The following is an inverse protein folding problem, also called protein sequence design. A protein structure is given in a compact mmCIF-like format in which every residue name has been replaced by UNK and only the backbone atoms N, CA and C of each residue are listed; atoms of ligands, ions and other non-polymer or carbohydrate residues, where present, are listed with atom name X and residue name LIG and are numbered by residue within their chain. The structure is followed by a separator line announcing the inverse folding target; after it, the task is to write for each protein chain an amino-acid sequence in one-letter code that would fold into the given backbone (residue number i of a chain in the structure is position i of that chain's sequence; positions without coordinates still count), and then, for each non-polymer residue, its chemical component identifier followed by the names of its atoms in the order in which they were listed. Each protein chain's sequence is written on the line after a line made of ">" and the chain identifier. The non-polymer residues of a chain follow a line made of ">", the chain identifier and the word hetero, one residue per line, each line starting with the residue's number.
data_IF_495586402287
#
_entry.id   IF_495586402287
#
_cell.length_a   1.000
_cell.length_b   1.000
_cell.length_c   1.000
_cell.angle_alpha   90.00
_cell.angle_beta   90.00
_cell.angle_gamma   90.00
#
_symmetry.space_group_name_H-M   'P 1'
#
loop_
_entity.id
_entity.type
_entity.pdbx_description
1 polymer ?
#
# COMPACT_ATOMS: atom_id res chain seq x y z
N UNK A 1 47.02 5.08 57.13
CA UNK A 1 45.05 4.50 56.35
C UNK A 1 45.41 5.13 55.01
N UNK A 2 46.26 4.68 53.63
CA UNK A 2 46.56 4.39 52.65
C UNK A 2 47.09 4.02 51.75
N UNK A 3 46.67 2.65 51.65
CA UNK A 3 47.13 1.56 50.92
C UNK A 3 46.84 0.55 50.21
N UNK A 4 44.86 0.48 49.91
CA UNK A 4 44.51 -0.73 49.69
C UNK A 4 43.28 -0.11 48.38
N UNK A 5 43.33 1.11 47.76
CA UNK A 5 42.53 1.45 46.75
C UNK A 5 42.93 1.22 45.50
N UNK A 6 44.51 1.22 45.06
CA UNK A 6 45.02 1.12 44.08
C UNK A 6 45.63 -0.66 43.35
N UNK A 7 44.86 -1.28 44.00
CA UNK A 7 45.22 -2.89 43.71
C UNK A 7 44.04 -3.69 42.98
N UNK A 8 42.68 -3.01 42.87
CA UNK A 8 41.50 -3.33 42.22
C UNK A 8 41.48 -2.55 40.87
N UNK A 9 42.19 -1.86 40.14
CA UNK A 9 42.35 -1.65 38.94
C UNK A 9 42.93 -2.01 37.86
N UNK A 10 44.12 -2.92 38.38
CA UNK A 10 44.76 -3.54 37.37
C UNK A 10 45.14 -5.42 37.05
N UNK A 11 43.93 -5.96 37.72
CA UNK A 11 43.26 -7.36 37.54
C UNK A 11 42.02 -7.42 36.86
N UNK A 12 40.90 -6.24 36.58
CA UNK A 12 39.48 -6.27 36.00
C UNK A 12 40.45 -6.13 34.07
N UNK A 13 41.80 -5.33 33.90
CA UNK A 13 41.90 -5.69 32.36
C UNK A 13 42.62 -6.20 32.02
N UNK A 14 43.80 -7.35 32.72
CA UNK A 14 44.55 -8.54 31.98
C UNK A 14 43.24 -9.63 31.94
N UNK A 15 42.38 -9.75 32.02
CA UNK A 15 41.06 -10.56 31.77
C UNK A 15 40.38 -10.21 30.21
N UNK A 16 40.60 -9.13 29.53
CA UNK A 16 39.79 -8.50 28.51
C UNK A 16 41.20 -8.81 27.53
N UNK A 17 42.20 -9.59 27.73
CA UNK A 17 42.73 -10.20 26.50
C UNK A 17 41.95 -10.99 25.61
N UNK A 18 41.54 -10.33 24.03
CA UNK A 18 41.33 -11.33 23.54
C UNK A 18 41.84 -11.93 23.53
N UNK A 19 41.81 -13.53 23.17
CA UNK A 19 42.68 -14.72 22.70
C UNK A 19 42.91 -14.28 20.99
N UNK A 20 44.30 -14.18 20.62
CA UNK A 20 44.43 -13.77 19.21
C UNK A 20 44.07 -14.71 18.76
N UNK A 21 44.18 -16.30 18.38
CA UNK A 21 43.41 -17.29 17.69
C UNK A 21 42.11 -17.31 17.27
N UNK A 22 41.09 -16.70 18.54
CA UNK A 22 39.64 -16.69 18.52
C UNK A 22 39.42 -14.99 17.39
N UNK A 23 40.30 -14.11 17.54
CA UNK A 23 40.29 -12.77 16.58
C UNK A 23 40.57 -13.02 15.38
N UNK A 24 41.74 -13.85 15.22
CA UNK A 24 42.05 -14.19 13.64
C UNK A 24 40.76 -15.33 13.16
N UNK A 25 39.92 -15.78 14.00
CA UNK A 25 39.08 -16.65 13.46
C UNK A 25 37.89 -15.81 13.39
N UNK A 26 37.68 -14.73 13.94
CA UNK A 26 36.57 -14.27 14.14
C UNK A 26 36.77 -13.05 12.36
N UNK A 27 38.01 -12.39 12.89
CA UNK A 27 38.14 -11.65 11.31
C UNK A 27 38.58 -12.69 9.88
N UNK A 28 39.06 -13.93 9.51
CA UNK A 28 38.80 -14.74 9.09
C UNK A 28 37.05 -15.33 9.01
N UNK A 29 36.23 -14.84 9.65
CA UNK A 29 34.84 -15.25 9.04
C UNK A 29 34.42 -14.20 8.62
N UNK A 30 34.68 -13.11 8.80
CA UNK A 30 34.38 -11.40 8.58
C UNK A 30 34.67 -11.15 6.96
N UNK A 31 36.19 -12.17 6.97
CA UNK A 31 36.51 -11.94 5.18
C UNK A 31 36.02 -13.44 4.14
N UNK A 32 35.07 -13.89 4.66
CA UNK A 32 33.99 -14.91 4.02
C UNK A 32 32.56 -14.39 3.24
N UNK A 33 32.07 -13.80 3.32
CA UNK A 33 31.34 -12.55 2.06
C UNK A 33 30.79 -11.30 2.93
N UNK A 34 31.43 -10.03 2.18
CA UNK A 34 30.85 -9.00 1.84
C UNK A 34 29.05 -8.98 1.79
N UNK A 35 28.28 -8.62 2.82
CA UNK A 35 27.22 -8.44 1.98
C UNK A 35 27.20 -7.81 0.63
N UNK A 36 27.55 -6.98 0.23
CA UNK A 36 27.69 -6.65 -1.09
C UNK A 36 28.68 -7.37 -2.44
N UNK A 37 29.30 -8.33 -2.48
CA UNK A 37 29.52 -9.58 -2.50
C UNK A 37 28.48 -11.04 -3.01
N UNK A 38 27.18 -10.33 -2.40
CA UNK A 38 25.45 -11.38 -2.66
C UNK A 38 25.28 -10.65 -3.65
N UNK A 39 25.17 -9.68 -3.80
CA UNK A 39 24.70 -8.71 -4.69
C UNK A 39 24.98 -9.16 -6.12
N UNK A 40 24.36 -9.95 -6.73
CA UNK A 40 24.48 -10.58 -7.98
C UNK A 40 24.28 -9.43 -9.12
N UNK A 41 24.99 -8.46 -9.45
CA UNK A 41 24.83 -7.79 -10.18
C UNK A 41 24.55 -7.87 -11.67
N UNK A 42 25.08 -9.57 -11.73
CA UNK A 42 24.69 -9.79 -13.10
C UNK A 42 23.25 -10.14 -13.21
N UNK A 43 22.64 -11.01 -12.14
CA UNK A 43 20.95 -11.39 -12.12
C UNK A 43 20.44 -10.08 -12.58
N UNK A 44 21.01 -8.80 -11.83
CA UNK A 44 19.71 -7.56 -11.93
C UNK A 44 19.86 -7.26 -13.48
N UNK A 45 21.24 -6.85 -13.59
CA UNK A 45 21.04 -6.54 -15.45
C UNK A 45 20.93 -7.41 -16.27
N UNK A 46 20.52 -9.03 -16.15
CA UNK A 46 19.86 -9.51 -16.90
C UNK A 46 18.47 -9.37 -16.75
N UNK A 47 17.81 -9.29 -15.75
CA UNK A 47 16.19 -9.18 -15.40
C UNK A 47 15.79 -7.63 -16.34
N UNK A 48 16.95 -6.14 -15.38
CA UNK A 48 16.58 -5.21 -16.62
C UNK A 48 16.49 -5.38 -17.95
N UNK A 49 17.61 -6.19 -18.20
CA UNK A 49 17.52 -6.54 -20.10
C UNK A 49 16.35 -7.17 -20.38
N UNK A 50 15.63 -8.19 -19.58
CA UNK A 50 14.82 -8.98 -20.01
C UNK A 50 13.81 -8.07 -20.17
N UNK A 51 13.12 -7.23 -18.83
CA UNK A 51 12.19 -6.42 -19.10
C UNK A 51 12.01 -5.47 -19.81
N UNK A 52 12.91 -4.75 -20.86
CA UNK A 52 13.25 -4.40 -21.55
C UNK A 52 13.13 -5.33 -23.01
N UNK A 53 13.15 -5.98 -23.07
CA UNK A 53 12.88 -7.07 -24.20
C UNK A 53 11.31 -7.46 -24.24
N UNK A 54 10.55 -7.86 -22.76
CA UNK A 54 9.45 -7.86 -22.79
C UNK A 54 8.13 -6.96 -23.34
N UNK A 55 9.00 -5.12 -22.96
CA UNK A 55 8.65 -4.39 -23.19
C UNK A 55 8.59 -3.98 -24.55
N UNK A 56 9.66 -4.12 -25.29
CA UNK A 56 9.56 -4.17 -26.67
C UNK A 56 8.24 -4.78 -27.76
N UNK A 57 8.59 -5.93 -27.07
CA UNK A 57 7.75 -7.25 -27.88
C UNK A 57 6.04 -7.04 -27.46
N UNK A 58 5.99 -6.84 -25.84
CA UNK A 58 4.49 -6.20 -25.51
C UNK A 58 3.75 -4.65 -26.74
N UNK A 59 4.80 -4.07 -26.86
CA UNK A 59 4.60 -2.44 -27.97
C UNK A 59 4.34 -3.53 -29.01
N UNK A 60 5.17 -4.25 -30.08
CA UNK A 60 4.63 -5.08 -31.06
C UNK A 60 3.29 -5.70 -31.04
N UNK A 61 3.02 -6.79 -29.84
CA UNK A 61 2.02 -7.15 -29.76
C UNK A 61 0.78 -6.13 -29.39
N UNK A 62 0.54 -5.00 -29.07
CA UNK A 62 -0.18 -3.70 -28.67
C UNK A 62 -0.55 -3.76 -30.31
N UNK A 63 0.55 -3.10 -31.37
CA UNK A 63 -0.01 -2.40 -32.43
C UNK A 63 -0.15 -3.62 -33.71
N UNK A 64 0.04 -5.46 -33.55
CA UNK A 64 -0.27 -6.30 -34.49
C UNK A 64 -1.46 -6.43 -34.42
N UNK A 65 -2.21 -5.94 -34.02
CA UNK A 65 -3.99 -6.61 -34.28
C UNK A 65 -4.57 -7.01 -32.98
N UNK A 66 -5.98 -6.89 -33.35
CA UNK A 66 -6.75 -7.51 -31.98
C UNK A 66 -6.45 -9.14 -31.47
N UNK A 67 -6.15 -9.79 -31.99
CA UNK A 67 -5.92 -11.27 -31.40
C UNK A 67 -4.39 -11.16 -30.71
N UNK A 68 -3.71 -10.14 -30.14
CA UNK A 68 -2.82 -9.94 -30.10
C UNK A 68 -3.10 -8.90 -28.59
N UNK A 69 -3.72 -8.34 -28.46
CA UNK A 69 -4.12 -7.23 -27.42
C UNK A 69 -4.05 -7.45 -26.08
N UNK A 70 -4.91 -8.50 -25.45
CA UNK A 70 -4.53 -9.23 -24.69
C UNK A 70 -3.14 -9.81 -24.08
N UNK A 71 -2.42 -10.46 -24.89
CA UNK A 71 -1.40 -10.16 -24.99
C UNK A 71 -0.39 -8.96 -24.05
N UNK A 72 -0.42 -8.72 -25.25
CA UNK A 72 0.21 -6.74 -24.73
C UNK A 72 -0.16 -6.67 -23.90
N UNK A 73 -0.98 -6.65 -23.48
CA UNK A 73 -1.85 -5.72 -22.39
C UNK A 73 -1.25 -6.24 -20.94
N UNK A 74 -0.95 -8.07 -21.26
CA UNK A 74 -0.46 -8.75 -19.83
C UNK A 74 0.92 -8.27 -19.62
N UNK A 75 1.73 -7.52 -20.59
CA UNK A 75 2.90 -7.04 -20.24
C UNK A 75 3.03 -5.61 -19.27
N UNK A 76 1.97 -5.02 -20.03
CA UNK A 76 1.99 -4.01 -19.03
C UNK A 76 1.44 -3.90 -17.84
N UNK A 77 0.72 -4.71 -18.08
CA UNK A 77 0.15 -4.98 -16.00
C UNK A 77 1.27 -5.29 -14.90
N UNK A 78 2.24 -5.96 -15.72
CA UNK A 78 3.52 -6.30 -14.53
C UNK A 78 4.82 -5.66 -15.25
N UNK A 79 4.97 -4.55 -16.44
CA UNK A 79 5.98 -4.04 -16.65
C UNK A 79 5.31 -2.23 -16.91
N UNK A 80 6.56 -1.51 -16.37
CA UNK A 80 6.29 -0.17 -16.82
C UNK A 80 7.13 0.27 -18.14
N UNK A 81 6.56 0.61 -18.75
CA UNK A 81 7.07 1.54 -19.95
C UNK A 81 6.06 2.74 -20.52
N UNK A 82 6.41 3.62 -20.01
CA UNK A 82 5.61 4.45 -20.99
C UNK A 82 5.14 4.84 -22.06
N UNK A 83 5.77 4.49 -23.05
CA UNK A 83 5.80 4.48 -24.30
C UNK A 83 4.13 3.27 -24.93
N UNK A 84 3.82 2.48 -23.75
CA UNK A 84 2.90 1.94 -23.52
C UNK A 84 1.04 2.92 -23.56
N UNK A 85 1.69 3.90 -22.60
CA UNK A 85 0.59 4.48 -22.64
C UNK A 85 -0.48 5.18 -23.67
N UNK A 86 0.21 5.92 -24.86
CA UNK A 86 -0.57 6.29 -26.40
C UNK A 86 -1.19 4.90 -26.94
N UNK A 87 -0.75 3.63 -26.74
CA UNK A 87 -1.48 2.31 -27.13
C UNK A 87 -2.42 1.82 -26.51
N UNK A 88 -2.37 1.95 -25.29
CA UNK A 88 -3.49 1.81 -24.30
C UNK A 88 -4.72 2.58 -23.98
N UNK A 89 -4.48 4.29 -24.49
CA UNK A 89 -5.44 4.55 -24.49
C UNK A 89 -7.03 4.83 -25.04
N UNK A 90 -6.63 4.24 -26.02
CA UNK A 90 -7.47 3.87 -26.89
C UNK A 90 -8.02 2.09 -26.92
N UNK A 91 -7.74 1.43 -26.34
CA UNK A 91 -8.02 0.00 -25.61
C UNK A 91 -9.15 0.28 -24.46
N UNK A 92 -9.16 1.69 -23.80
CA UNK A 92 -10.37 1.87 -23.07
C UNK A 92 -11.61 1.89 -23.64
N UNK A 93 -11.88 1.67 -24.64
CA UNK A 93 -13.02 2.09 -25.81
C UNK A 93 -13.23 0.92 -26.32
N UNK A 94 -12.66 -0.27 -25.78
CA UNK A 94 -13.09 -1.28 -27.21
C UNK A 94 -14.33 -2.04 -26.47
N UNK A 95 -14.56 -2.49 -27.08
CA UNK A 95 -16.58 -2.91 -26.84
C UNK A 95 -16.41 -4.33 -25.65
N UNK A 96 -14.92 -4.99 -25.61
CA UNK A 96 -14.85 -6.14 -24.53
C UNK A 96 -14.65 -5.35 -23.60
N UNK A 97 -15.51 -5.53 -22.53
CA UNK A 97 -15.01 -5.17 -21.03
C UNK A 97 -13.89 -6.06 -20.90
N UNK A 98 -12.90 -7.39 -21.01
CA UNK A 98 -11.38 -7.98 -20.27
C UNK A 98 -10.86 -6.94 -20.86
N UNK A 99 -10.93 -6.43 -22.15
CA UNK A 99 -9.80 -5.69 -22.66
C UNK A 99 -9.73 -4.23 -21.88
N UNK A 100 -11.15 -4.26 -22.19
CA UNK A 100 -10.95 -2.50 -21.08
C UNK A 100 -10.93 -2.82 -20.27
N UNK A 101 -10.92 -3.44 -19.41
CA UNK A 101 -9.94 -3.50 -17.54
C UNK A 101 -8.63 -4.09 -17.59
N UNK A 102 -8.53 -4.74 -18.72
CA UNK A 102 -6.51 -4.82 -18.77
C UNK A 102 -5.63 -3.61 -19.10
N UNK A 103 -6.33 -2.77 -20.15
CA UNK A 103 -5.91 -1.68 -20.61
C UNK A 103 -5.95 -0.90 -18.83
N UNK A 104 -7.05 -0.74 -18.81
CA UNK A 104 -7.17 0.57 -16.96
C UNK A 104 -5.74 -0.61 -16.42
N UNK A 105 -5.74 -1.83 -15.85
CA UNK A 105 -4.72 -2.35 -15.00
C UNK A 105 -3.17 -1.91 -15.66
N UNK A 106 -3.45 -2.15 -16.86
CA UNK A 106 -1.69 -1.49 -17.76
C UNK A 106 -1.66 -0.04 -17.02
N UNK A 107 -2.89 1.00 -17.76
CA UNK A 107 -2.55 2.43 -17.03
C UNK A 107 -2.48 2.57 -16.08
N UNK A 108 -2.88 2.01 -14.43
CA UNK A 108 -2.23 2.03 -13.08
C UNK A 108 -1.15 1.64 -12.80
N UNK A 109 -0.43 0.55 -13.61
CA UNK A 109 1.02 0.29 -13.57
C UNK A 109 2.11 1.33 -14.14
N UNK A 110 1.08 2.03 -15.24
CA UNK A 110 1.73 3.16 -16.12
C UNK A 110 1.01 4.39 -16.06
N UNK A 111 1.09 4.81 -14.78
CA UNK A 111 0.41 6.42 -14.50
C UNK A 111 1.15 7.37 -15.27
N UNK A 112 -0.16 8.10 -16.00
CA UNK A 112 0.17 9.10 -16.95
C UNK A 112 -1.02 10.49 -17.07
N UNK A 113 -0.65 11.60 -16.74
CA UNK A 113 -1.28 12.56 -16.19
C UNK A 113 -2.42 12.61 -17.59
N UNK A 114 -2.52 12.05 -18.99
CA UNK A 114 -3.04 12.11 -20.13
C UNK A 114 -4.11 10.75 -19.71
N UNK A 115 -4.18 9.94 -18.62
CA UNK A 115 -5.09 9.05 -18.82
C UNK A 115 -5.99 9.15 -17.30
N UNK A 116 -5.48 10.06 -16.47
CA UNK A 116 -6.95 10.64 -15.44
C UNK A 116 -8.00 10.66 -16.43
N UNK A 117 -8.34 11.70 -16.96
CA UNK A 117 -10.26 11.82 -17.61
C UNK A 117 -10.49 11.08 -18.26
N UNK A 118 -9.84 9.73 -18.83
CA UNK A 118 -10.12 8.80 -19.48
C UNK A 118 -10.71 7.80 -18.19
N UNK A 119 -10.07 7.75 -17.30
CA UNK A 119 -10.48 6.91 -16.58
C UNK A 119 -11.06 7.12 -15.64
N UNK A 120 -11.54 8.49 -15.43
CA UNK A 120 -12.86 8.78 -14.97
C UNK A 120 -13.93 8.91 -15.39
N UNK A 121 -13.95 8.79 -16.68
CA UNK A 121 -15.17 8.86 -17.37
C UNK A 121 -15.44 7.35 -17.68
N UNK A 122 -14.39 6.43 -17.53
CA UNK A 122 -15.00 5.19 -17.37
C UNK A 122 -15.49 5.06 -15.62
N UNK A 123 -15.20 5.23 -14.75
CA UNK A 123 -15.82 5.42 -13.33
C UNK A 123 -16.88 5.75 -13.28
N UNK A 124 -17.33 6.80 -14.28
CA UNK A 124 -18.60 7.12 -14.14
C UNK A 124 -19.37 6.02 -15.22
N UNK A 125 -18.92 5.91 -16.19
CA UNK A 125 -20.22 5.46 -17.02
C UNK A 125 -19.65 3.76 -17.55
N UNK A 126 -18.90 3.52 -17.33
CA UNK A 126 -18.88 1.84 -17.98
C UNK A 126 -19.83 1.13 -17.25
N UNK A 127 -20.47 0.31 -18.21
CA UNK A 127 -21.60 -0.74 -17.42
C UNK A 127 -21.58 -1.75 -16.53
N UNK A 128 -20.12 -2.18 -17.07
CA UNK A 128 -19.63 -3.23 -16.14
C UNK A 128 -18.77 -2.63 -15.08
N UNK A 129 -19.21 -3.58 -13.80
CA UNK A 129 -18.43 -3.23 -12.67
C UNK A 129 -16.80 -3.52 -12.49
N UNK A 130 -16.60 -4.60 -12.93
CA UNK A 130 -15.36 -4.79 -12.79
C UNK A 130 -14.00 -4.04 -13.49
N UNK A 131 -14.87 -3.41 -14.52
CA UNK A 131 -14.18 -2.36 -15.34
C UNK A 131 -13.90 -1.29 -14.00
N UNK A 132 -15.23 -0.75 -13.47
CA UNK A 132 -14.96 0.45 -12.57
C UNK A 132 -14.59 -0.08 -11.61
N UNK A 133 -14.57 -0.94 -10.89
CA UNK A 133 -13.27 -1.48 -9.93
C UNK A 133 -11.91 -1.44 -10.00
N UNK A 134 -11.66 -1.76 -11.82
CA UNK A 134 -10.01 -1.67 -12.03
C UNK A 134 -9.81 -0.27 -12.10
N UNK A 135 -10.67 0.60 -12.41
CA UNK A 135 -10.54 1.68 -12.42
C UNK A 135 -9.82 2.87 -11.05
N UNK A 136 -11.22 2.43 -9.92
CA UNK A 136 -11.15 2.80 -8.90
C UNK A 136 -9.52 2.38 -8.10
N UNK A 137 -9.09 1.31 -8.27
CA UNK A 137 -7.59 0.92 -8.16
C UNK A 137 -6.62 1.46 -9.21
N UNK A 138 -6.99 1.75 -10.23
CA UNK A 138 -5.78 2.58 -11.07
C UNK A 138 -6.06 4.27 -10.69
N UNK A 139 -7.21 4.70 -10.25
CA UNK A 139 -6.99 6.15 -9.64
C UNK A 139 -6.52 6.38 -8.47
N UNK A 140 -6.00 5.25 -7.35
CA UNK A 140 -4.96 5.71 -6.95
C UNK A 140 -3.40 5.93 -7.01
N UNK A 141 -3.49 5.06 -7.68
CA UNK A 141 -1.92 5.44 -8.80
C UNK A 141 -1.70 6.83 -9.78
N UNK A 142 -2.75 7.59 -9.48
CA UNK A 142 -3.14 9.16 -10.63
C UNK A 142 -2.91 9.63 -9.37
N UNK A 143 -2.64 9.27 -7.87
CA UNK A 143 -3.17 10.11 -6.81
C UNK A 143 -2.76 11.85 -6.77
N UNK A 144 -1.96 12.92 -8.02
CA UNK A 144 -1.36 13.92 -8.03
C UNK A 144 -2.97 14.37 -8.97
N UNK A 145 -4.01 13.77 -9.73
CA UNK A 145 -5.07 14.21 -10.62
C UNK A 145 -6.21 14.14 -9.51
N UNK A 146 -7.38 14.93 -10.26
CA UNK A 146 -8.39 15.34 -9.61
C UNK A 146 -9.38 14.41 -9.41
N UNK A 147 -8.60 13.35 -8.69
CA UNK A 147 -9.44 12.05 -8.27
C UNK A 147 -10.25 11.46 -6.89
N UNK A 148 -9.84 12.54 -6.04
CA UNK A 148 -10.27 12.10 -4.83
C UNK A 148 -11.90 12.13 -4.89
N UNK A 149 -12.28 13.38 -5.30
CA UNK A 149 -14.15 13.59 -5.12
C UNK A 149 -15.03 12.79 -6.63
N UNK A 150 -14.44 11.91 -7.53
CA UNK A 150 -14.75 10.77 -8.07
C UNK A 150 -14.29 9.44 -6.78
N UNK A 151 -13.37 9.19 -6.31
CA UNK A 151 -13.47 7.86 -5.70
C UNK A 151 -14.63 8.33 -4.66
N UNK A 152 -14.10 9.46 -3.75
CA UNK A 152 -15.71 9.66 -2.89
C UNK A 152 -17.38 9.19 -3.52
N UNK A 153 -17.18 9.43 -4.54
CA UNK A 153 -19.01 9.34 -5.01
C UNK A 153 -19.04 7.73 -5.49
N UNK A 154 -17.53 7.69 -6.05
CA UNK A 154 -17.72 5.34 -5.64
C UNK A 154 -17.71 4.72 -4.84
N UNK A 155 -17.03 5.63 -3.73
CA UNK A 155 -17.24 5.14 -2.30
C UNK A 155 -18.97 4.75 -2.03
N UNK A 156 -19.59 6.02 -2.05
CA UNK A 156 -20.97 5.96 -1.06
C UNK A 156 -21.81 5.23 -2.26
N UNK A 157 -21.80 4.89 -3.55
CA UNK A 157 -22.78 4.69 -4.61
C UNK A 157 -22.45 3.32 -5.49
N UNK A 158 -21.25 3.13 -5.57
CA UNK A 158 -21.41 1.68 -6.33
C UNK A 158 -21.12 0.36 -5.82
N UNK A 159 -20.88 -0.71 -6.84
CA UNK A 159 -21.03 -2.30 -5.83
C UNK A 159 -20.01 -2.16 -4.83
N UNK A 160 -19.89 -3.32 -4.46
CA UNK A 160 -18.99 -3.54 -3.04
C UNK A 160 -17.49 -3.51 -3.53
N UNK A 161 -17.58 -4.18 -4.54
CA UNK A 161 -16.33 -4.56 -5.10
C UNK A 161 -15.39 -3.11 -5.38
N UNK A 162 -16.46 -1.93 -6.13
CA UNK A 162 -15.61 -0.58 -6.17
C UNK A 162 -15.81 0.45 -5.28
N UNK A 163 -16.43 -0.21 -4.02
CA UNK A 163 -16.46 0.51 -2.96
C UNK A 163 -15.08 0.39 -2.15
N UNK A 164 -14.67 -0.95 -2.17
CA UNK A 164 -13.53 -1.61 -1.45
C UNK A 164 -12.05 -0.53 -2.23
N UNK A 165 -12.06 -0.56 -3.44
CA UNK A 165 -11.23 -0.13 -4.26
C UNK A 165 -11.57 0.94 -4.08
N UNK A 166 -11.87 1.60 -3.74
CA UNK A 166 -12.12 3.35 -3.89
C UNK A 166 -11.98 4.06 -2.57
N UNK A 167 -11.95 2.99 -1.25
CA UNK A 167 -11.84 2.97 0.10
C UNK A 167 -10.12 3.27 0.42
N UNK A 168 -9.23 2.26 -0.70
CA UNK A 168 -8.24 2.18 -0.57
C UNK A 168 -7.67 3.32 -1.18
N UNK A 169 -7.87 3.35 -2.40
CA UNK A 169 -7.18 4.43 -3.33
C UNK A 169 -7.85 6.15 -2.36
N UNK A 170 -8.58 6.54 -1.89
CA UNK A 170 -8.77 7.29 -1.19
C UNK A 170 -7.90 7.51 -0.08
N UNK A 171 -6.85 6.74 -0.11
CA UNK A 171 -5.61 7.05 1.38
C UNK A 171 -4.49 7.66 0.44
N UNK A 172 -4.38 7.32 -0.97
CA UNK A 172 -3.65 7.64 -1.71
C UNK A 172 -3.83 8.72 -1.97
N UNK A 173 -5.07 9.17 -2.62
CA UNK A 173 -5.23 10.67 -3.07
C UNK A 173 -5.34 11.71 -1.81
N UNK A 174 -5.42 10.82 -0.56
CA UNK A 174 -6.15 11.74 0.53
C UNK A 174 -4.66 12.32 1.42
N UNK A 175 -3.73 11.30 1.03
CA UNK A 175 -2.47 11.58 1.94
C UNK A 175 -1.59 12.54 1.08
N UNK A 176 -1.91 13.12 0.10
CA UNK A 176 -1.27 14.80 -0.37
C UNK A 176 -1.08 15.80 0.31
N UNK A 177 -2.05 15.82 1.09
CA UNK A 177 -2.11 17.34 1.57
C UNK A 177 -3.46 17.18 2.80
N UNK A 178 -3.09 17.75 4.25
CA UNK A 178 -3.72 17.83 5.21
C UNK A 178 -5.61 17.76 4.87
N UNK A 179 -5.77 18.81 3.65
CA UNK A 179 -6.89 19.40 3.48
C UNK A 179 -7.99 17.83 2.97
N UNK A 180 -6.79 17.31 2.06
CA UNK A 180 -7.50 16.11 1.13
C UNK A 180 -7.34 14.86 2.21
N UNK A 181 -6.14 14.63 2.91
CA UNK A 181 -6.77 13.80 4.04
C UNK A 181 -7.94 13.96 4.67
N UNK A 182 -8.24 14.80 5.40
CA UNK A 182 -9.54 15.30 6.16
C UNK A 182 -10.91 14.96 5.71
N UNK A 183 -10.69 15.50 4.38
CA UNK A 183 -12.01 15.06 3.23
C UNK A 183 -12.27 13.45 3.29
N UNK A 184 -10.59 12.88 2.60
CA UNK A 184 -11.29 11.51 2.59
C UNK A 184 -11.82 10.76 3.92
N UNK A 185 -10.65 11.10 4.77
CA UNK A 185 -10.93 10.39 6.03
C UNK A 185 -12.56 10.73 7.19
N UNK A 186 -12.80 11.97 6.94
CA UNK A 186 -14.19 11.50 6.79
C UNK A 186 -15.47 11.34 5.80
N UNK A 187 -15.01 10.91 4.93
CA UNK A 187 -15.78 10.06 4.24
C UNK A 187 -15.69 8.30 3.95
N UNK A 188 -14.52 7.80 4.71
CA UNK A 188 -14.27 6.60 5.15
C UNK A 188 -14.74 6.47 6.12
N UNK A 189 -14.97 7.37 7.39
CA UNK A 189 -15.86 7.14 8.74
C UNK A 189 -16.82 7.06 8.36
N UNK A 190 -17.86 7.59 7.84
CA UNK A 190 -19.00 7.64 7.01
C UNK A 190 -19.24 5.87 6.61
N UNK A 191 -18.29 5.72 5.73
CA UNK A 191 -18.56 4.07 4.91
C UNK A 191 -17.87 3.07 6.45
N UNK A 192 -17.31 3.74 6.52
CA UNK A 192 -17.02 2.22 7.95
C UNK A 192 -18.32 2.37 9.00
N UNK A 193 -18.99 3.39 9.39
CA UNK A 193 -20.17 3.25 10.14
C UNK A 193 -21.59 2.51 9.53
N UNK A 194 -22.06 2.81 8.00
CA UNK A 194 -22.83 2.59 7.42
C UNK A 194 -22.56 1.09 6.41
N UNK A 195 -21.29 0.75 5.68
CA UNK A 195 -21.54 -0.68 4.94
C UNK A 195 -22.07 -1.20 5.27
N UNK A 196 -22.69 -1.74 4.80
CA UNK A 196 -23.64 -3.55 4.70
C UNK A 196 -21.87 -4.81 4.70
N UNK A 197 -21.22 -4.16 3.73
CA UNK A 197 -20.03 -5.40 3.47
C UNK A 197 -19.07 -5.04 4.36
N UNK A 198 -18.69 -5.96 5.30
CA UNK A 198 -17.22 -6.09 5.96
C UNK A 198 -16.18 -5.91 4.97
N UNK A 199 -15.43 -6.27 4.12
CA UNK A 199 -14.43 -6.16 3.48
C UNK A 199 -14.38 -4.94 3.12
N UNK A 200 -15.38 -3.88 2.86
CA UNK A 200 -15.83 -2.59 2.94
C UNK A 200 -15.14 -1.70 4.00
N UNK A 201 -15.79 -2.13 5.09
CA UNK A 201 -15.56 -1.54 6.43
C UNK A 201 -14.05 -1.70 6.95
N UNK A 202 -13.46 -3.14 6.71
CA UNK A 202 -12.13 -3.16 7.03
C UNK A 202 -10.87 -2.06 5.98
N UNK A 203 -11.20 -2.11 4.98
CA UNK A 203 -10.11 -1.70 4.11
C UNK A 203 -10.48 -0.23 4.21
N UNK A 204 -12.25 0.73 4.82
CA UNK A 204 -12.15 2.12 5.73
C UNK A 204 -11.08 2.06 6.65
N UNK A 205 -11.08 0.81 7.56
CA UNK A 205 -9.96 1.07 8.91
C UNK A 205 -8.28 0.77 8.09
N UNK A 206 -8.22 0.26 6.90
CA UNK A 206 -6.54 0.29 6.94
C UNK A 206 -6.68 1.93 5.69
N UNK A 207 -7.16 2.19 5.76
CA UNK A 207 -7.16 3.53 4.94
C UNK A 207 -7.15 4.72 6.04
N UNK A 208 -7.68 4.83 6.91
CA UNK A 208 -8.15 5.82 7.79
C UNK A 208 -6.61 5.47 8.72
N UNK A 209 -6.13 4.68 8.93
CA UNK A 209 -4.89 4.39 9.33
C UNK A 209 -3.58 4.77 8.91
N UNK A 210 -3.77 4.78 7.23
CA UNK A 210 -2.84 5.10 6.77
C UNK A 210 -2.89 6.80 6.51
N UNK A 211 -3.67 7.32 6.80
CA UNK A 211 -4.46 8.67 6.68
C UNK A 211 -3.87 9.62 7.94
N UNK A 212 -3.55 8.74 9.09
CA UNK A 212 -3.46 9.49 10.52
C UNK A 212 -2.69 10.26 10.85
N UNK A 213 -1.42 10.19 9.97
CA UNK A 213 0.03 11.04 10.36
C UNK A 213 -0.45 12.30 9.29
N UNK A 214 -1.43 12.52 8.64
CA UNK A 214 -1.58 13.73 8.13
C UNK A 214 -3.09 14.37 8.49
N UNK A 215 -3.49 13.69 9.22
CA UNK A 215 -5.04 14.22 10.02
C UNK A 215 -4.59 15.44 11.15
N UNK A 216 -5.43 16.71 11.80
CA UNK A 216 -5.14 17.26 12.76
C UNK A 216 -6.31 17.29 13.53
N UNK A 217 -6.36 17.53 14.60
CA UNK A 217 -7.30 17.90 15.76
C UNK A 217 -8.46 18.56 15.25
N UNK A 218 -9.91 18.08 15.40
CA UNK A 218 -10.26 16.78 16.16
C UNK A 218 -10.73 15.37 14.79
N UNK A 219 -10.30 15.64 14.11
CA UNK A 219 -10.47 14.58 12.86
C UNK A 219 -9.55 13.41 13.43
N UNK A 220 -8.38 13.37 14.20
CA UNK A 220 -7.51 12.67 14.68
C UNK A 220 -7.41 11.35 15.58
N UNK A 221 -8.72 12.00 16.48
CA UNK A 221 -9.30 11.82 17.44
C UNK A 221 -10.44 11.00 17.39
N UNK A 222 -11.63 11.73 16.31
CA UNK A 222 -12.62 10.77 15.47
C UNK A 222 -12.10 9.47 14.80
N UNK A 223 -10.99 9.30 14.18
CA UNK A 223 -11.14 8.38 13.77
C UNK A 223 -10.16 7.19 14.56
N UNK A 224 -9.58 7.69 15.51
CA UNK A 224 -9.02 6.87 17.05
C UNK A 224 -10.16 6.47 17.59
N UNK A 225 -11.16 7.26 17.95
CA UNK A 225 -12.75 6.53 18.35
C UNK A 225 -13.30 5.42 17.99
N UNK A 226 -13.24 5.76 16.14
CA UNK A 226 -13.89 5.00 15.27
C UNK A 226 -13.81 3.76 15.08
N UNK A 227 -12.13 3.89 15.11
CA UNK A 227 -11.20 2.35 15.50
C UNK A 227 -11.62 1.50 16.45
N UNK A 228 -11.31 2.27 17.78
CA UNK A 228 -12.09 1.44 18.96
C UNK A 228 -13.90 1.11 19.00
N UNK A 229 -14.58 1.88 18.15
CA UNK A 229 -15.71 1.12 18.40
C UNK A 229 -15.65 0.17 17.63
N UNK A 230 -15.34 0.11 16.22
CA UNK A 230 -14.96 -1.02 15.17
C UNK A 230 -14.51 -2.42 15.83
N UNK A 231 -13.63 -2.38 17.13
CA UNK A 231 -12.85 -3.17 17.33
C UNK A 231 -13.76 -4.08 18.70
N UNK A 232 -14.46 -2.72 19.11
CA UNK A 232 -15.06 -3.76 20.11
C UNK A 232 -16.80 -3.91 19.50
N UNK A 233 -17.56 -3.45 18.27
CA UNK A 233 -18.43 -3.30 18.12
C UNK A 233 -18.65 -3.93 17.10
N UNK A 234 -17.81 -3.96 15.81
CA UNK A 234 -18.41 -4.53 14.35
C UNK A 234 -18.70 -6.22 15.27
N UNK A 235 -19.67 -6.11 14.26
CA UNK A 235 -20.30 -7.60 14.04
C UNK A 235 -19.65 -8.59 13.27
N UNK A 236 -18.84 -8.64 12.76
CA UNK A 236 -17.62 -9.07 11.82
C UNK A 236 -16.29 -9.25 12.25
N UNK A 237 -15.85 -10.48 12.87
CA UNK A 237 -14.59 -10.85 13.61
C UNK A 237 -13.60 -10.30 12.93
N UNK A 238 -13.47 -10.00 11.30
CA UNK A 238 -12.75 -9.66 10.68
C UNK A 238 -12.10 -8.36 10.40
N UNK A 239 -13.35 -7.33 10.74
CA UNK A 239 -13.44 -6.28 10.70
C UNK A 239 -13.00 -5.39 12.13
N UNK A 240 -13.06 -6.35 13.41
CA UNK A 240 -13.04 -6.13 14.65
C UNK A 240 -11.11 -6.43 14.92
N UNK A 241 -10.44 -7.20 13.81
CA UNK A 241 -9.23 -8.05 13.95
C UNK A 241 -8.33 -6.82 12.73
N UNK A 242 -9.08 -6.14 12.05
CA UNK A 242 -8.24 -5.19 11.31
C UNK A 242 -8.38 -3.91 12.03
N UNK A 243 -9.54 -3.60 12.73
CA UNK A 243 -9.13 -2.66 13.70
C UNK A 243 -8.36 -2.67 14.75
N UNK A 244 -8.00 -3.85 15.39
CA UNK A 244 -6.69 -3.84 16.57
C UNK A 244 -5.82 -3.38 15.83
N UNK A 245 -5.66 -4.81 14.91
CA UNK A 245 -4.03 -4.32 14.05
C UNK A 245 -3.96 -2.70 13.98
N UNK A 246 -4.64 -1.76 13.52
CA UNK A 246 -4.81 -0.68 12.77
C UNK A 246 -4.52 0.26 14.30
N UNK A 247 -4.86 0.23 15.17
CA UNK A 247 -4.63 0.49 16.37
C UNK A 247 -3.25 0.24 17.12
N UNK A 248 -2.62 -1.17 16.83
CA UNK A 248 -1.66 -1.47 17.20
C UNK A 248 -0.31 -0.72 16.77
N UNK A 249 -0.65 -0.76 15.15
CA UNK A 249 0.33 -0.04 13.92
C UNK A 249 0.34 1.63 14.25
N UNK A 250 -0.29 2.34 15.31
CA UNK A 250 -0.08 3.39 15.47
C UNK A 250 0.85 3.85 16.57
N UNK A 251 1.37 2.85 17.61
CA UNK A 251 2.19 3.13 18.47
C UNK A 251 2.20 4.05 19.11
N UNK A 252 0.77 4.21 19.25
CA UNK A 252 0.68 5.10 20.89
C UNK A 252 0.21 4.91 21.71
N UNK A 253 0.96 5.17 23.02
CA UNK A 253 0.93 4.54 24.43
C UNK A 253 -0.27 4.25 25.03
N UNK A 254 -0.78 5.72 24.67
CA UNK A 254 -2.39 6.09 25.32
C UNK A 254 -3.37 4.99 24.82
N UNK A 255 -3.43 4.55 23.44
CA UNK A 255 -4.01 3.83 22.42
C UNK A 255 -3.45 2.37 23.14
N UNK A 256 -2.43 1.94 23.49
CA UNK A 256 -1.65 0.87 23.50
C UNK A 256 -2.20 0.43 25.10
N UNK A 257 -2.18 1.52 25.80
CA UNK A 257 -2.86 1.15 27.85
C UNK A 257 -3.92 0.52 27.45
N UNK A 258 -4.79 1.76 26.69
CA UNK A 258 -6.25 1.13 26.56
C UNK A 258 -6.83 0.23 25.88
N UNK A 259 -6.05 -0.47 25.03
CA UNK A 259 -6.02 -2.05 24.54
C UNK A 259 -5.78 -3.43 25.52
N UNK A 260 -4.65 -1.99 26.44
CA UNK A 260 -4.39 -3.13 26.97
C UNK A 260 -5.68 -3.75 28.58
N UNK A 261 -5.92 -2.67 28.48
CA UNK A 261 -6.83 -2.74 29.80
C UNK A 261 -8.16 -3.79 29.63
N UNK A 262 -8.38 -3.41 27.83
CA UNK A 262 -9.51 -4.04 27.52
C UNK A 262 -9.05 -5.46 27.68
N UNK A 263 -7.96 -6.24 27.17
CA UNK A 263 -7.87 -7.69 27.29
C UNK A 263 -8.06 -7.90 28.67
N UNK A 264 -7.29 -7.65 29.74
CA UNK A 264 -7.09 -7.44 30.88
C UNK A 264 -8.61 -7.57 31.79
N UNK A 265 -9.93 -7.28 30.95
CA UNK A 265 -10.89 -6.67 31.44
C UNK A 265 -11.98 -8.01 30.77
N UNK A 266 -11.05 -8.95 29.87
CA UNK A 266 -12.13 -9.67 29.16
C UNK A 266 -12.40 -9.39 27.93
N UNK A 267 -12.51 -8.10 27.90
CA UNK A 267 -13.38 -7.93 26.60
C UNK A 267 -12.66 -8.09 25.10
N UNK A 268 -11.23 -8.06 24.66
CA UNK A 268 -10.73 -8.67 23.44
C UNK A 268 -9.69 -9.74 24.04
N UNK A 269 -9.75 -11.15 23.04
CA UNK A 269 -9.07 -12.60 23.53
C UNK A 269 -7.84 -12.73 22.34
#
# INVERSE_FOLDING_TARGET
>A
MSDRENQLGDQGLANLAIDPDVLEKELAAEQLSDPLDEIDCDQEVDETLKAARDCDAGLQLLQSGPENRLQGLRVFCEHRDPRAVPLLLPLLQESCPIVRMSAVYALGRNPSPVAVEPLLNLLQADSNGYVRKAVAWSLGNHSDGPVLTPLVKALQTDIAAVRLWASVSLAEAGGKTTAKADLAAGQLLLSLAIDSEPVVRSNCIWALAQLIDQLVEPRRTEVVEALVNALMHDAESSVRDEARVALEQLENPEILERLQALIDEGFLS
#
